data_IF_628064669972
#
_entry.id   IF_628064669972
#
_cell.length_a   1.000
_cell.length_b   1.000
_cell.length_c   1.000
_cell.angle_alpha   90.00
_cell.angle_beta   90.00
_cell.angle_gamma   90.00
#
_symmetry.space_group_name_H-M   'P 1'
#
loop_
_entity.id
_entity.type
_entity.pdbx_description
1 polymer ?
#
# COMPACT_ATOMS: atom_id res chain seq x y z
N UNK A 1 8.01 -23.74 -4.05
CA UNK A 1 6.05 -22.95 -4.06
C UNK A 1 6.35 -22.22 -4.75
N UNK A 2 6.77 -20.59 -4.55
CA UNK A 2 6.71 -19.75 -5.05
C UNK A 2 6.55 -19.51 -6.75
N UNK A 3 7.89 -20.04 -6.98
CA UNK A 3 7.80 -20.13 -8.42
C UNK A 3 6.72 -21.21 -9.40
N UNK A 4 6.94 -22.51 -8.64
CA UNK A 4 5.66 -23.69 -8.93
C UNK A 4 4.82 -22.54 -9.53
N UNK A 5 3.67 -21.85 -8.86
CA UNK A 5 2.52 -21.08 -9.18
C UNK A 5 2.25 -19.79 -9.63
N UNK A 6 3.74 -19.07 -9.79
CA UNK A 6 3.68 -18.06 -10.61
C UNK A 6 4.01 -17.82 -11.80
N UNK A 7 5.07 -19.20 -12.16
CA UNK A 7 5.51 -18.97 -13.93
C UNK A 7 4.35 -19.40 -14.60
N UNK A 8 4.53 -18.84 -15.87
CA UNK A 8 3.36 -18.74 -16.88
C UNK A 8 2.24 -19.04 -16.55
N UNK A 9 1.77 -18.31 -15.26
CA UNK A 9 0.35 -18.00 -14.82
C UNK A 9 0.07 -16.50 -15.90
N UNK A 10 -1.17 -16.67 -16.03
CA UNK A 10 -1.74 -15.93 -16.44
C UNK A 10 -2.33 -14.26 -15.74
N UNK A 11 -2.69 -13.09 -15.53
CA UNK A 11 -2.83 -12.17 -14.81
C UNK A 11 -4.16 -12.23 -15.20
N UNK A 12 -5.16 -12.26 -14.21
CA UNK A 12 -6.70 -12.17 -14.20
C UNK A 12 -7.53 -11.09 -14.46
N UNK A 13 -6.52 -10.56 -12.94
CA UNK A 13 -6.43 -9.01 -12.41
C UNK A 13 -5.99 -8.64 -11.45
N UNK A 14 -6.04 -7.36 -10.97
CA UNK A 14 -5.47 -7.05 -9.77
C UNK A 14 -6.30 -5.90 -9.17
N UNK A 15 -5.86 -5.97 -7.64
CA UNK A 15 -6.77 -5.09 -6.97
C UNK A 15 -6.51 -4.72 -5.57
N UNK A 16 -6.91 -4.32 -4.95
CA UNK A 16 -6.19 -3.86 -3.73
C UNK A 16 -7.42 -3.84 -2.34
N UNK A 17 -6.57 -4.33 -1.44
CA UNK A 17 -7.17 -4.65 -0.10
C UNK A 17 -6.37 -4.25 1.16
N UNK A 18 -7.13 -2.94 1.99
CA UNK A 18 -6.23 -2.49 2.77
C UNK A 18 -4.88 -1.86 1.98
N UNK A 19 -3.54 -1.91 2.45
CA UNK A 19 -2.24 -2.04 1.92
C UNK A 19 -1.37 -2.36 0.98
N UNK A 20 -2.49 -3.94 0.94
CA UNK A 20 -1.59 -4.94 -0.04
C UNK A 20 -2.51 -4.54 -1.54
N UNK A 21 -1.50 -5.02 -2.12
CA UNK A 21 -2.06 -5.57 -3.53
C UNK A 21 -2.10 -6.64 -4.08
N UNK A 22 -2.81 -7.24 -4.57
CA UNK A 22 -3.25 -8.39 -5.08
C UNK A 22 -3.78 -8.55 -6.75
N UNK A 23 -2.78 -9.43 -6.91
CA UNK A 23 -2.96 -10.30 -8.35
C UNK A 23 -3.26 -11.29 -8.33
N UNK A 24 -4.28 -11.63 -8.68
CA UNK A 24 -4.94 -12.69 -8.98
C UNK A 24 -4.40 -13.36 -10.60
N UNK A 25 -4.12 -14.90 -9.84
CA UNK A 25 -3.90 -15.70 -11.26
C UNK A 25 -4.88 -16.71 -11.66
N UNK A 26 -5.08 -16.92 -13.16
CA UNK A 26 -5.88 -18.20 -13.83
C UNK A 26 -5.54 -19.35 -13.02
N UNK A 27 -4.61 -19.63 -12.36
CA UNK A 27 -4.49 -20.96 -11.44
C UNK A 27 -4.94 -20.88 -9.94
N UNK A 28 -5.60 -20.19 -9.47
CA UNK A 28 -6.51 -20.41 -8.62
C UNK A 28 -5.73 -19.77 -6.81
N UNK A 29 -4.77 -19.44 -7.57
CA UNK A 29 -3.66 -18.60 -6.46
C UNK A 29 -3.64 -16.84 -6.91
N UNK A 30 -3.06 -15.70 -5.62
CA UNK A 30 -3.36 -14.40 -5.73
C UNK A 30 -1.79 -14.28 -4.89
N UNK A 31 -1.13 -13.36 -6.11
CA UNK A 31 0.13 -12.42 -5.46
C UNK A 31 -0.43 -11.20 -4.55
N UNK A 32 0.37 -11.44 -3.57
CA UNK A 32 -0.06 -10.46 -2.42
C UNK A 32 1.08 -9.62 -1.90
N UNK A 33 1.12 -8.63 -2.87
CA UNK A 33 2.22 -7.33 -2.30
C UNK A 33 2.19 -6.43 -1.09
N UNK A 34 2.73 -6.43 0.06
CA UNK A 34 2.30 -5.64 0.71
C UNK A 34 3.98 -4.60 1.28
N UNK A 35 3.79 -3.23 0.94
CA UNK A 35 4.84 -2.25 0.29
C UNK A 35 5.72 -1.79 1.40
N UNK A 36 5.17 -1.95 2.67
CA UNK A 36 5.55 -1.47 4.01
C UNK A 36 6.57 -0.23 3.86
N UNK A 37 7.26 0.21 3.75
CA UNK A 37 7.89 2.00 3.98
C UNK A 37 8.47 1.88 3.02
N UNK A 38 9.12 1.20 2.06
CA UNK A 38 10.10 1.55 1.10
C UNK A 38 9.95 0.84 -0.20
N UNK A 39 8.85 -0.13 -0.01
CA UNK A 39 8.85 -0.99 -1.24
C UNK A 39 7.67 0.03 -2.38
N UNK A 40 8.22 -0.83 -3.33
CA UNK A 40 7.44 0.08 -4.68
C UNK A 40 7.88 -0.84 -5.62
N UNK A 41 6.37 -0.80 -6.60
CA UNK A 41 6.25 -2.03 -8.20
C UNK A 41 6.76 -0.63 -9.08
N UNK A 42 7.22 -1.11 -9.91
CA UNK A 42 7.48 -0.60 -11.03
C UNK A 42 7.43 -1.19 -12.66
N UNK A 43 6.76 -0.80 -13.33
CA UNK A 43 6.23 -1.42 -14.83
C UNK A 43 7.48 -0.63 -15.80
N UNK A 44 7.89 -1.80 -17.06
CA UNK A 44 8.62 -0.87 -17.49
C UNK A 44 9.66 -2.32 -18.52
N UNK A 45 10.22 -1.69 -19.32
CA UNK A 45 11.47 -2.94 -20.00
C UNK A 45 12.98 -2.44 -19.28
N UNK A 46 13.51 -3.97 -19.32
CA UNK A 46 14.65 -3.79 -18.15
C UNK A 46 15.78 -5.01 -18.74
N UNK A 47 16.87 -4.61 -18.85
CA UNK A 47 17.74 -5.65 -19.21
C UNK A 47 18.99 -6.17 -18.08
N UNK A 48 18.86 -6.95 -17.81
CA UNK A 48 19.83 -7.75 -16.52
C UNK A 48 21.73 -7.23 -16.69
N UNK A 49 22.17 -6.21 -15.85
CA UNK A 49 23.43 -6.08 -15.87
C UNK A 49 23.98 -7.37 -14.71
N UNK A 50 24.73 -7.97 -15.87
CA UNK A 50 25.36 -8.77 -15.39
C UNK A 50 26.81 -8.38 -14.28
N UNK A 51 27.40 -7.65 -14.69
CA UNK A 51 28.40 -6.98 -14.29
C UNK A 51 28.50 -6.58 -12.80
N UNK A 52 27.01 -6.42 -12.22
CA UNK A 52 26.98 -5.35 -11.41
C UNK A 52 27.10 -6.09 -9.80
N UNK A 53 27.93 -5.19 -9.15
CA UNK A 53 28.23 -5.33 -7.52
C UNK A 53 26.87 -4.41 -6.74
N UNK A 54 26.95 -4.33 -5.68
CA UNK A 54 26.01 -4.12 -4.95
C UNK A 54 25.64 -2.39 -5.03
N UNK A 55 26.42 -1.70 -5.32
CA UNK A 55 26.58 -0.40 -5.47
C UNK A 55 25.95 -0.20 -7.14
N UNK A 56 25.69 -1.18 -7.93
CA UNK A 56 25.54 -0.69 -9.30
C UNK A 56 24.15 -1.50 -9.17
N UNK A 57 23.28 -1.06 -10.42
CA UNK A 57 22.32 -1.86 -10.87
C UNK A 57 21.86 -3.10 -11.39
N UNK A 58 21.16 -3.60 -10.90
CA UNK A 58 20.91 -5.60 -10.97
C UNK A 58 20.35 -5.27 -12.36
N UNK A 59 19.52 -4.39 -12.28
CA UNK A 59 18.96 -4.58 -13.46
C UNK A 59 18.81 -3.22 -14.07
N UNK A 60 18.72 -2.66 -15.57
CA UNK A 60 18.98 -1.46 -15.88
C UNK A 60 17.56 -1.05 -16.52
N UNK A 61 16.63 -0.13 -16.56
CA UNK A 61 15.32 0.35 -17.27
C UNK A 61 15.84 0.75 -18.76
N UNK A 62 15.46 0.10 -19.77
CA UNK A 62 16.02 0.83 -21.13
C UNK A 62 14.75 1.59 -21.79
N UNK A 63 13.91 1.63 -21.07
CA UNK A 63 12.70 2.60 -21.37
C UNK A 63 13.03 4.00 -21.44
N UNK A 64 12.16 4.09 -22.69
CA UNK A 64 12.89 6.02 -22.18
C UNK A 64 11.89 6.89 -21.43
N UNK A 65 11.22 6.77 -20.62
CA UNK A 65 10.77 6.91 -19.42
C UNK A 65 11.92 7.06 -18.15
N UNK A 66 12.24 7.75 -17.98
CA UNK A 66 13.60 8.60 -17.23
C UNK A 66 13.55 8.33 -16.06
N UNK A 67 12.08 8.70 -15.39
CA UNK A 67 11.24 8.30 -14.09
C UNK A 67 11.99 7.21 -13.54
N UNK A 68 12.09 5.97 -14.39
CA UNK A 68 12.33 4.53 -14.00
C UNK A 68 13.95 4.87 -14.07
N UNK A 69 14.93 5.99 -14.26
CA UNK A 69 15.90 5.81 -13.61
C UNK A 69 16.41 6.40 -12.66
N UNK A 70 15.55 7.35 -11.62
CA UNK A 70 15.51 7.64 -10.84
C UNK A 70 16.67 6.59 -9.39
N UNK A 71 17.81 7.03 -8.50
CA UNK A 71 18.79 6.14 -7.98
C UNK A 71 17.94 5.27 -6.99
N UNK A 72 16.88 6.27 -6.52
CA UNK A 72 15.64 5.16 -5.79
C UNK A 72 15.34 4.07 -5.98
N UNK A 73 14.96 4.14 -7.42
CA UNK A 73 14.90 2.64 -8.19
C UNK A 73 15.54 1.79 -8.35
N UNK A 74 16.67 1.79 -7.78
CA UNK A 74 17.59 0.58 -8.13
C UNK A 74 17.57 -0.91 -7.31
N UNK A 75 16.93 -0.33 -6.06
CA UNK A 75 17.10 -1.70 -5.84
C UNK A 75 16.03 -2.46 -5.60
N UNK A 76 16.24 -3.36 -7.08
CA UNK A 76 15.19 -4.19 -7.42
C UNK A 76 15.08 -5.54 -6.75
N UNK A 77 14.33 -6.17 -5.53
CA UNK A 77 14.19 -7.48 -4.85
C UNK A 77 14.05 -8.68 -5.78
N UNK A 78 12.93 -8.14 -7.03
CA UNK A 78 11.89 -9.55 -7.55
C UNK A 78 11.90 -8.73 -8.65
N UNK A 79 12.24 -9.70 -9.69
CA UNK A 79 11.73 -9.41 -11.33
C UNK A 79 10.84 -10.00 -11.72
N UNK A 80 9.35 -10.07 -12.66
CA UNK A 80 8.67 -10.40 -13.25
C UNK A 80 8.89 -10.28 -14.17
N UNK A 81 9.26 -11.11 -15.30
CA UNK A 81 9.29 -11.18 -16.54
C UNK A 81 7.68 -11.63 -16.95
N UNK A 82 7.03 -10.23 -18.08
CA UNK A 82 5.69 -10.53 -18.82
C UNK A 82 5.55 -10.97 -20.02
N UNK A 83 4.67 -11.35 -20.24
CA UNK A 83 4.93 -12.34 -21.92
C UNK A 83 4.80 -11.61 -23.05
N UNK A 84 4.54 -10.00 -23.19
CA UNK A 84 4.30 -8.99 -23.52
C UNK A 84 5.96 -8.13 -23.80
N UNK A 85 7.23 -8.98 -23.06
CA UNK A 85 8.40 -8.22 -22.91
C UNK A 85 8.80 -7.58 -22.27
N UNK A 86 7.49 -6.75 -20.92
CA UNK A 86 7.90 -5.95 -20.37
C UNK A 86 8.00 -6.57 -19.06
N UNK A 87 8.52 -6.02 -17.65
CA UNK A 87 9.21 -6.23 -16.64
C UNK A 87 8.18 -5.83 -15.38
N UNK A 88 7.73 -6.72 -14.20
CA UNK A 88 6.85 -5.81 -12.89
C UNK A 88 8.44 -5.80 -12.22
N UNK A 89 8.91 -4.87 -11.67
CA UNK A 89 10.53 -5.07 -11.04
C UNK A 89 9.62 -4.58 -9.34
N UNK A 90 9.92 -5.30 -8.20
CA UNK A 90 9.59 -5.10 -6.85
C UNK A 90 10.94 -4.45 -6.52
N UNK A 91 11.06 -3.12 -5.84
CA UNK A 91 11.73 -2.50 -5.23
C UNK A 91 11.19 -1.94 -3.85
N UNK A 92 12.93 -2.11 -2.92
CA UNK A 92 12.73 -1.76 -1.74
C UNK A 92 14.12 -1.94 -1.19
N UNK A 93 14.36 -0.59 -0.69
CA UNK A 93 15.64 -0.26 -0.27
C UNK A 93 16.32 -1.07 0.98
N UNK A 94 15.14 -0.81 2.31
CA UNK A 94 14.87 -1.64 3.21
C UNK A 94 15.00 -2.63 3.43
N UNK A 95 14.68 -3.32 2.42
CA UNK A 95 14.02 -5.47 2.22
C UNK A 95 12.70 -5.60 3.17
N UNK A 96 11.90 -4.72 3.65
CA UNK A 96 10.84 -4.50 4.74
C UNK A 96 9.58 -5.56 3.88
N UNK A 97 9.34 -4.55 2.50
CA UNK A 97 8.44 -5.31 1.59
C UNK A 97 7.73 -6.62 1.80
N UNK A 98 6.87 -6.82 1.47
CA UNK A 98 6.57 -8.36 1.17
C UNK A 98 5.90 -9.06 0.06
N UNK A 99 6.13 -10.37 -0.93
CA UNK A 99 5.56 -10.69 -2.00
C UNK A 99 5.39 -12.68 -1.25
N UNK A 100 3.75 -12.28 -1.44
CA UNK A 100 3.97 -13.54 -0.78
C UNK A 100 2.66 -14.28 -2.26
N UNK A 101 2.55 -16.04 -2.14
CA UNK A 101 1.45 -16.54 -3.23
C UNK A 101 0.28 -17.32 -2.02
N UNK A 102 -0.72 -16.82 -1.98
CA UNK A 102 -1.44 -17.76 -1.36
C UNK A 102 -3.00 -18.18 -1.83
N UNK A 103 -3.61 -19.52 -1.63
CA UNK A 103 -5.23 -19.25 -2.31
C UNK A 103 -6.01 -18.35 -2.60
N UNK A 104 -6.32 -18.56 -3.22
CA UNK A 104 -7.57 -17.04 -3.58
C UNK A 104 -8.70 -17.14 -2.96
N UNK A 105 -9.20 -18.87 -2.86
CA UNK A 105 -10.36 -19.11 -1.96
C UNK A 105 -10.30 -18.82 -0.60
N UNK A 106 -8.91 -19.03 0.08
CA UNK A 106 -8.99 -18.99 1.40
C UNK A 106 -8.18 -17.70 2.37
N UNK A 107 -7.84 -16.85 1.04
CA UNK A 107 -6.81 -15.67 1.14
C UNK A 107 -8.08 -14.45 2.32
N UNK A 108 -9.08 -13.83 2.02
CA UNK A 108 -9.92 -13.25 2.76
C UNK A 108 -10.35 -13.71 4.05
N UNK A 109 -10.58 -15.23 4.17
CA UNK A 109 -10.56 -15.46 5.65
C UNK A 109 -9.45 -16.20 6.39
N UNK A 110 -8.26 -16.61 5.68
CA UNK A 110 -7.07 -16.29 6.52
C UNK A 110 -6.00 -15.23 6.43
N UNK A 111 -5.68 -15.08 5.57
CA UNK A 111 -4.36 -14.12 5.42
C UNK A 111 -4.75 -12.51 6.01
N UNK A 112 -6.15 -12.13 5.41
CA UNK A 112 -6.62 -10.96 5.20
C UNK A 112 -8.03 -10.71 6.35
N UNK A 113 -8.13 -11.93 7.23
CA UNK A 113 -9.10 -11.58 7.95
C UNK A 113 -9.13 -10.70 9.27
N UNK A 114 -8.13 -10.48 9.56
CA UNK A 114 -7.66 -9.81 10.41
C UNK A 114 -8.00 -8.07 10.18
N UNK A 115 -8.16 -7.91 9.37
CA UNK A 115 -8.26 -6.50 8.41
C UNK A 115 -9.68 -6.20 8.94
N UNK A 116 -9.56 -4.40 9.04
CA UNK A 116 -10.75 -3.57 8.99
C UNK A 116 -11.53 -3.63 7.98
N UNK A 117 -12.40 -2.72 8.69
CA UNK A 117 -13.55 -2.50 6.95
C UNK A 117 -12.56 -1.24 6.21
N UNK A 118 -13.10 -1.20 4.91
CA UNK A 118 -12.24 0.27 3.76
C UNK A 118 -12.68 1.13 4.57
N UNK A 119 -11.98 2.57 4.49
CA UNK A 119 -13.00 3.67 5.24
C UNK A 119 -13.01 4.38 4.23
N UNK A 120 -13.25 3.97 2.77
CA UNK A 120 -13.68 4.84 1.57
C UNK A 120 -15.26 4.24 1.02
N UNK A 121 -15.18 2.57 1.08
CA UNK A 121 -16.33 2.03 1.08
C UNK A 121 -17.68 2.87 1.19
N UNK A 122 -18.69 2.65 0.11
CA UNK A 122 -19.92 3.68 0.69
C UNK A 122 -20.77 3.53 1.83
N UNK A 123 -20.86 1.85 2.58
CA UNK A 123 -20.76 1.23 3.90
C UNK A 123 -20.45 1.73 4.79
N UNK A 124 -19.17 2.30 4.98
CA UNK A 124 -17.98 2.82 5.71
C UNK A 124 -18.81 4.29 6.25
N UNK A 125 -19.98 4.36 6.94
CA UNK A 125 -20.73 5.33 7.71
C UNK A 125 -20.24 6.07 9.01
N UNK A 126 -20.11 7.15 9.10
CA UNK A 126 -20.00 7.83 10.50
C UNK A 126 -20.07 7.16 11.64
N UNK A 127 -21.26 6.89 12.01
CA UNK A 127 -21.86 5.94 12.68
C UNK A 127 -20.78 5.12 12.87
N UNK A 128 -20.60 4.15 12.00
CA UNK A 128 -19.33 2.69 12.02
C UNK A 128 -17.92 2.95 12.27
N UNK A 129 -17.63 4.58 11.48
CA UNK A 129 -16.25 4.81 11.91
C UNK A 129 -16.01 5.19 13.45
N UNK A 130 -17.77 5.84 14.20
CA UNK A 130 -17.42 5.88 15.78
C UNK A 130 -17.44 4.34 16.48
N UNK A 131 -18.37 3.96 15.89
CA UNK A 131 -18.28 2.43 16.72
C UNK A 131 -17.01 1.55 16.76
N UNK A 132 -15.89 1.74 15.51
CA UNK A 132 -14.93 1.41 15.15
C UNK A 132 -13.90 2.01 16.26
N UNK A 133 -13.49 3.28 16.15
CA UNK A 133 -12.77 3.85 16.96
C UNK A 133 -13.22 3.52 18.81
N UNK A 134 -14.16 3.09 18.80
CA UNK A 134 -14.46 3.09 20.24
C UNK A 134 -13.98 1.33 20.50
N UNK A 135 -13.81 1.10 19.82
CA UNK A 135 -13.13 -0.64 19.95
C UNK A 135 -12.00 -0.54 20.85
N UNK A 136 -11.35 0.68 20.87
CA UNK A 136 -10.06 0.82 22.01
C UNK A 136 -10.36 1.61 22.58
N UNK A 137 -11.05 2.28 23.38
CA UNK A 137 -11.56 3.71 24.25
C UNK A 137 -10.42 4.48 25.03
N UNK A 138 -9.48 3.71 25.65
CA UNK A 138 -8.61 3.79 25.98
C UNK A 138 -7.08 4.24 25.44
N UNK A 139 -7.45 3.97 24.20
CA UNK A 139 -5.67 4.12 23.43
C UNK A 139 -5.83 5.72 22.59
N UNK A 140 -4.86 6.03 22.58
CA UNK A 140 -4.65 7.23 21.86
C UNK A 140 -5.31 7.24 20.48
N UNK A 141 -5.82 8.28 19.99
CA UNK A 141 -6.69 8.25 18.94
C UNK A 141 -6.31 7.78 17.19
N UNK A 142 -4.38 8.21 17.39
CA UNK A 142 -3.32 8.30 16.28
C UNK A 142 -3.43 6.30 15.97
N UNK A 143 -3.40 6.15 16.79
CA UNK A 143 -2.79 4.48 17.60
C UNK A 143 -3.83 3.87 17.13
N UNK A 144 -5.40 3.78 17.15
CA UNK A 144 -6.23 3.88 17.02
C UNK A 144 -6.67 3.75 15.52
N UNK A 145 -6.38 4.72 14.79
CA UNK A 145 -6.39 5.10 13.17
C UNK A 145 -5.68 4.20 12.48
N UNK A 146 -4.11 4.24 12.73
CA UNK A 146 -3.30 3.67 12.49
C UNK A 146 -3.30 1.74 12.83
N UNK A 147 -4.19 1.53 13.69
CA UNK A 147 -4.97 0.00 13.74
C UNK A 147 -5.39 -0.65 12.52
N UNK A 148 -4.60 -1.39 11.50
CA UNK A 148 -5.47 -2.09 10.52
C UNK A 148 -6.69 -3.12 10.95
N UNK A 149 -6.58 -3.12 12.15
CA UNK A 149 -7.70 -4.27 12.59
C UNK A 149 -9.14 -3.98 13.00
N UNK A 150 -9.26 -1.91 13.24
CA UNK A 150 -9.93 -1.28 13.83
C UNK A 150 -10.46 -0.82 12.04
N UNK A 151 -9.48 0.02 11.25
CA UNK A 151 -9.92 0.78 10.66
C UNK A 151 -8.64 0.31 9.54
N UNK A 152 -9.05 -0.49 8.24
CA UNK A 152 -7.98 -0.81 7.15
C UNK A 152 -7.15 0.43 6.16
N UNK A 153 -6.24 0.29 6.21
CA UNK A 153 -5.28 1.40 4.49
C UNK A 153 -4.73 2.62 5.14
N UNK A 154 -5.11 3.07 6.57
CA UNK A 154 -4.69 4.47 7.56
C UNK A 154 -3.04 3.83 7.82
N UNK A 155 -2.47 5.00 7.27
CA UNK A 155 -0.83 4.78 7.61
C UNK A 155 -0.62 5.99 8.74
N UNK A 156 1.17 6.34 9.17
CA UNK A 156 1.18 7.47 9.86
C UNK A 156 1.03 8.61 9.04
N UNK A 157 1.22 8.96 7.59
CA UNK A 157 1.63 10.41 7.21
C UNK A 157 0.06 10.65 7.04
N UNK A 158 -1.04 9.94 6.88
CA UNK A 158 -2.15 9.93 6.61
C UNK A 158 -2.99 9.80 7.73
N UNK A 159 -2.77 9.78 8.99
CA UNK A 159 -3.36 9.81 10.49
C UNK A 159 -3.27 11.08 11.08
N UNK A 160 -1.70 11.60 10.82
CA UNK A 160 -1.30 12.85 11.09
C UNK A 160 -2.19 13.87 10.52
N UNK A 161 -2.59 14.20 9.65
CA UNK A 161 -3.04 15.11 8.00
C UNK A 161 -4.83 14.85 8.86
N UNK A 162 -5.15 13.69 9.14
CA UNK A 162 -6.38 13.64 9.42
C UNK A 162 -6.62 14.65 10.60
N UNK A 163 -5.82 14.10 11.83
CA UNK A 163 -5.76 14.68 13.19
C UNK A 163 -5.55 15.87 13.36
N UNK A 164 -4.76 16.59 12.31
CA UNK A 164 -4.06 18.07 12.15
C UNK A 164 -5.81 18.58 11.57
N UNK A 165 -6.07 18.33 10.70
CA UNK A 165 -7.07 18.54 9.65
C UNK A 165 -8.51 18.94 10.65
N UNK A 166 -8.65 17.82 11.82
CA UNK A 166 -9.80 17.61 12.37
C UNK A 166 -9.60 18.32 13.93
N UNK A 167 -7.95 19.24 14.00
CA UNK A 167 -7.78 20.42 15.24
C UNK A 167 -7.65 18.84 16.64
N UNK A 168 -7.28 17.76 16.57
CA UNK A 168 -7.52 16.82 17.22
C UNK A 168 -5.98 16.52 17.82
N UNK A 169 -5.43 16.55 19.26
CA UNK A 169 -3.98 15.95 19.88
C UNK A 169 -4.16 14.54 19.16
N UNK A 170 -3.28 13.99 18.53
CA UNK A 170 -3.01 12.79 18.38
C UNK A 170 -2.92 11.80 19.91
N UNK A 171 -3.02 12.59 20.65
CA UNK A 171 -2.46 11.55 22.09
C UNK A 171 -3.99 11.56 22.91
N UNK A 172 -4.96 12.48 22.33
CA UNK A 172 -5.91 12.21 23.23
C UNK A 172 -6.75 10.75 22.92
N UNK A 173 -7.23 10.27 23.94
CA UNK A 173 -8.07 8.68 24.19
C UNK A 173 -8.82 8.95 22.83
N UNK A 174 -9.22 7.74 22.59
CA UNK A 174 -10.74 7.92 21.45
C UNK A 174 -11.83 7.75 22.14
N UNK A 175 -12.22 7.76 23.69
CA UNK A 175 -13.13 8.24 24.44
C UNK A 175 -14.01 9.71 24.76
N UNK A 176 -12.69 10.64 24.74
CA UNK A 176 -12.68 11.66 24.86
C UNK A 176 -12.76 12.20 24.03
N UNK A 177 -13.03 11.78 22.96
CA UNK A 177 -13.66 12.85 21.84
C UNK A 177 -15.27 13.26 21.49
N UNK A 178 -15.24 14.14 21.56
CA UNK A 178 -16.81 14.65 21.52
C UNK A 178 -17.50 14.49 20.19
N UNK A 179 -18.72 14.01 19.76
CA UNK A 179 -19.64 14.12 19.07
C UNK A 179 -19.02 14.96 17.64
N UNK A 180 -18.87 16.22 18.00
CA UNK A 180 -18.78 16.97 17.08
C UNK A 180 -17.59 16.69 16.25
N UNK A 181 -16.28 16.34 17.42
CA UNK A 181 -15.55 15.98 16.87
C UNK A 181 -14.99 14.78 16.21
N UNK A 182 -15.90 13.69 16.19
CA UNK A 182 -15.97 12.33 15.56
C UNK A 182 -16.38 13.01 14.51
N UNK A 183 -17.08 13.88 13.79
CA UNK A 183 -17.79 14.24 12.49
C UNK A 183 -16.94 14.72 11.98
N UNK A 184 -15.71 15.56 12.57
CA UNK A 184 -14.68 16.45 11.66
C UNK A 184 -13.52 15.17 11.61
N UNK A 185 -13.64 14.72 12.57
CA UNK A 185 -12.34 13.29 12.26
C UNK A 185 -12.93 12.48 11.14
N UNK A 186 -14.11 12.24 10.78
CA UNK A 186 -14.38 11.12 9.83
C UNK A 186 -14.73 11.80 8.77
N UNK A 187 -15.10 13.23 8.46
CA UNK A 187 -14.95 14.31 7.30
C UNK A 187 -13.37 14.19 7.01
N UNK A 188 -12.68 14.40 7.78
CA UNK A 188 -11.61 14.22 7.50
C UNK A 188 -10.26 13.47 6.81
N UNK A 189 -10.99 12.40 7.51
CA UNK A 189 -10.30 10.83 6.88
C UNK A 189 -10.72 10.90 5.38
N UNK A 190 -12.12 11.00 4.93
CA UNK A 190 -12.69 10.93 3.51
C UNK A 190 -11.77 11.85 2.70
N UNK A 191 -11.80 13.24 3.12
CA UNK A 191 -10.81 13.99 2.45
C UNK A 191 -9.69 13.86 2.04
N UNK A 192 -8.69 13.54 3.41
CA UNK A 192 -7.38 12.90 3.46
C UNK A 192 -6.71 12.03 2.06
N UNK A 193 -7.88 11.01 2.37
CA UNK A 193 -7.60 10.01 1.67
C UNK A 193 -7.86 9.95 -0.09
N UNK A 194 -9.08 10.65 -0.40
CA UNK A 194 -9.60 10.52 -1.61
C UNK A 194 -8.22 11.59 -2.18
N UNK A 195 -7.69 12.93 -1.56
CA UNK A 195 -6.84 13.64 -1.89
C UNK A 195 -5.55 12.95 -2.49
N UNK A 196 -5.04 11.97 -1.19
CA UNK A 196 -3.85 11.04 -1.47
C UNK A 196 -4.03 10.06 -2.44
N UNK A 197 -5.06 9.89 -2.73
CA UNK A 197 -5.43 8.84 -4.25
C UNK A 197 -4.91 9.90 -5.49
N UNK A 198 -5.70 10.72 -5.35
CA UNK A 198 -6.02 11.65 -6.70
C UNK A 198 -4.72 12.81 -6.89
N UNK A 199 -3.89 12.86 -6.00
CA UNK A 199 -2.43 13.26 -6.10
C UNK A 199 -1.58 11.98 -6.40
N UNK A 200 -2.14 11.17 -6.84
CA UNK A 200 -0.90 9.27 -6.94
C UNK A 200 -0.41 9.32 -5.89
N UNK A 201 -0.34 9.46 -4.65
CA UNK A 201 0.57 9.44 -3.54
C UNK A 201 1.21 10.27 -2.61
N UNK A 202 2.15 9.75 -1.79
CA UNK A 202 2.81 11.12 -0.78
C UNK A 202 3.80 11.09 -2.23
N UNK A 203 4.12 12.74 -1.54
CA UNK A 203 5.29 13.53 -2.31
C UNK A 203 6.57 13.34 -1.67
N UNK A 204 6.73 12.77 -0.42
CA UNK A 204 7.80 12.02 0.13
C UNK A 204 9.19 11.43 -0.44
N UNK A 205 10.16 11.24 0.16
CA UNK A 205 11.45 11.15 -0.89
C UNK A 205 11.09 9.38 -1.23
N UNK A 206 10.70 8.65 -0.24
CA UNK A 206 10.54 7.07 -0.57
C UNK A 206 9.13 6.53 -1.19
N UNK A 207 8.54 7.29 -1.71
CA UNK A 207 7.17 6.94 -2.41
C UNK A 207 7.30 6.72 -3.65
N UNK A 208 7.16 6.00 -4.64
CA UNK A 208 7.28 6.27 -6.30
C UNK A 208 6.02 5.40 -6.41
N UNK A 209 5.47 5.73 -7.65
CA UNK A 209 4.28 5.03 -8.85
C UNK A 209 4.81 3.95 -9.23
N UNK A 210 3.94 3.58 -10.46
CA UNK A 210 4.25 2.58 -11.12
C UNK A 210 5.18 2.77 -12.25
N UNK A 211 4.90 4.15 -12.41
CA UNK A 211 6.20 4.47 -13.55
C UNK A 211 7.80 5.30 -12.91
N UNK A 212 7.77 5.17 -11.87
CA UNK A 212 8.90 5.74 -11.10
C UNK A 212 9.19 6.98 -10.50
N UNK A 213 7.79 7.52 -10.83
CA UNK A 213 7.65 9.08 -10.27
C UNK A 213 7.39 9.63 -8.96
N UNK A 214 7.53 10.59 -8.18
CA UNK A 214 7.11 10.76 -6.64
C UNK A 214 5.53 11.07 -6.96
N UNK A 215 5.00 10.92 -5.91
CA UNK A 215 3.55 11.33 -5.95
C UNK A 215 3.04 12.88 -5.46
N UNK A 216 2.58 13.56 -5.42
CA UNK A 216 2.30 15.32 -5.06
C UNK A 216 1.23 15.71 -4.47
N UNK A 217 1.16 14.79 -3.33
CA UNK A 217 0.54 15.13 -2.07
C UNK A 217 1.22 15.63 -0.86
#
# INVERSE_FOLDING_TARGET
YFKKYTLNSKVLRVRRRAKHILIDLENGFTLLLHMKMTGHVMYGTYEQNKKSNDREWSWVPVDKNKALLDPYNRHIRVMFTLSNGKHLAFCDSRKFGTIVIEKTSTLHTERLAHLGPEPLEKNFTESHFKQRILLSPKRAIKTVLMDQSIISGIGNIYSDEMLHRAHILPTRTSKSLKQSEVTLLYKAMKTVLLKGIDFGGDSTSDYRNIKGERGAF
#
